data_IF_250412105830
#
_entry.id   IF_250412105830
#
_cell.length_a   1.000
_cell.length_b   1.000
_cell.length_c   1.000
_cell.angle_alpha   90.00
_cell.angle_beta   90.00
_cell.angle_gamma   90.00
#
_symmetry.space_group_name_H-M   'P 1'
#
loop_
_entity.id
_entity.type
_entity.pdbx_description
1 polymer ?
#
# COMPACT_ATOMS: atom_id res chain seq x y z
N UNK A 1 1.23 8.51 -8.72
CA UNK A 1 2.57 9.26 -9.54
C UNK A 1 3.80 8.10 -10.34
N UNK A 2 3.93 8.24 -11.32
CA UNK A 2 4.64 7.17 -11.78
C UNK A 2 5.94 7.56 -12.29
N UNK A 3 7.15 7.89 -11.78
CA UNK A 3 8.48 8.05 -11.51
C UNK A 3 9.36 7.30 -12.89
N UNK A 4 9.35 5.78 -13.51
CA UNK A 4 9.85 5.04 -13.63
C UNK A 4 9.15 5.00 -15.23
N UNK A 5 9.90 5.44 -16.47
CA UNK A 5 9.32 4.75 -17.47
C UNK A 5 8.42 3.10 -17.41
N UNK A 6 7.45 2.63 -17.84
CA UNK A 6 6.74 1.58 -17.91
C UNK A 6 6.43 1.39 -16.06
N UNK A 7 6.37 2.35 -15.34
CA UNK A 7 6.03 2.28 -14.23
C UNK A 7 4.16 2.06 -14.38
N UNK A 8 3.34 1.48 -13.80
CA UNK A 8 2.37 1.39 -13.37
C UNK A 8 1.26 1.38 -12.34
N UNK A 9 0.32 2.54 -12.43
CA UNK A 9 -1.01 2.55 -11.12
C UNK A 9 -1.94 2.09 -11.87
N UNK A 10 -2.47 1.52 -11.53
CA UNK A 10 -4.05 0.47 -11.79
C UNK A 10 -5.22 0.84 -10.82
N UNK A 11 -5.99 1.59 -10.58
CA UNK A 11 -7.06 1.78 -9.70
C UNK A 11 -8.36 1.16 -10.30
N UNK A 12 -9.00 0.11 -9.67
CA UNK A 12 -10.64 -0.49 -10.20
C UNK A 12 -11.64 0.49 -10.16
N UNK A 13 -12.64 0.31 -10.48
CA UNK A 13 -14.55 0.85 -10.38
C UNK A 13 -14.32 1.47 -9.19
N UNK A 14 -15.24 2.36 -9.10
CA UNK A 14 -15.88 2.17 -7.96
C UNK A 14 -15.04 2.32 -6.46
N UNK A 15 -13.58 2.85 -6.53
CA UNK A 15 -12.92 3.28 -5.59
C UNK A 15 -12.45 4.44 -5.20
N UNK A 16 -12.74 4.86 -4.22
CA UNK A 16 -12.56 6.53 -3.48
C UNK A 16 -11.37 6.39 -2.90
N UNK A 17 -10.69 7.45 -3.25
CA UNK A 17 -9.39 7.76 -2.76
C UNK A 17 -9.46 9.43 -2.04
N UNK A 18 -9.55 10.12 -0.92
CA UNK A 18 -8.83 11.00 -0.38
C UNK A 18 -7.84 11.27 -0.42
N UNK A 19 -7.10 12.53 -0.90
CA UNK A 19 -5.80 12.93 -0.67
C UNK A 19 -4.44 12.00 0.15
N UNK A 20 -4.58 10.61 -0.72
CA UNK A 20 -3.57 10.11 -0.71
C UNK A 20 -2.32 10.03 -1.66
N UNK A 21 -1.53 9.82 -1.47
CA UNK A 21 -0.10 10.08 -1.94
C UNK A 21 0.43 8.10 -2.54
N UNK A 22 -0.06 8.20 -3.94
CA UNK A 22 0.49 7.01 -4.61
C UNK A 22 1.56 7.01 -5.39
N UNK A 23 2.59 6.05 -5.24
CA UNK A 23 3.93 6.73 -5.63
C UNK A 23 4.59 5.21 -6.50
N UNK A 24 4.39 4.77 -7.61
CA UNK A 24 5.52 3.92 -8.38
C UNK A 24 6.21 3.81 -9.05
N UNK A 25 7.50 3.14 -9.01
CA UNK A 25 8.37 2.86 -9.50
C UNK A 25 8.44 1.56 -10.09
N UNK A 26 7.27 0.65 -9.83
CA UNK A 26 7.01 -0.85 -10.92
C UNK A 26 6.01 -0.77 -11.17
N UNK A 27 5.35 -1.18 -9.50
CA UNK A 27 3.53 -1.29 -10.42
C UNK A 27 2.97 -1.12 -8.87
N UNK A 28 1.28 -1.00 -8.58
CA UNK A 28 0.68 -0.79 -7.64
C UNK A 28 -0.53 -1.28 -8.03
N UNK A 29 -1.34 -1.88 -7.78
CA UNK A 29 -2.84 -2.28 -8.50
C UNK A 29 -3.72 -2.15 -7.27
N UNK A 30 -4.82 -1.54 -7.44
CA UNK A 30 -5.58 -1.43 -6.45
C UNK A 30 -6.80 -1.86 -6.99
N UNK A 31 -7.74 -2.73 -6.05
CA UNK A 31 -9.26 -3.29 -7.04
C UNK A 31 -10.12 -2.24 -6.86
N UNK A 32 -10.97 -2.84 -6.85
CA UNK A 32 -12.09 -1.84 -6.99
C UNK A 32 -13.03 -2.05 -5.52
N UNK A 33 -14.35 -1.16 -5.41
CA UNK A 33 -14.87 -0.51 -4.72
C UNK A 33 -13.81 -0.78 -3.18
N UNK A 34 -12.85 -0.02 -3.34
CA UNK A 34 -12.13 0.08 -2.23
C UNK A 34 -12.31 1.37 -1.92
N UNK A 35 -12.37 1.60 -0.17
CA UNK A 35 -12.17 2.80 0.42
C UNK A 35 -10.48 3.28 1.01
N UNK A 36 -10.02 4.23 0.37
CA UNK A 36 -8.74 4.60 0.94
C UNK A 36 -9.01 6.02 1.52
N UNK A 37 -8.75 6.17 2.69
CA UNK A 37 -8.65 7.59 3.87
C UNK A 37 -8.02 8.56 3.41
N UNK A 38 -7.81 10.26 3.86
CA UNK A 38 -6.60 10.52 3.70
C UNK A 38 -5.35 10.52 4.09
N UNK A 39 -5.07 11.51 3.55
CA UNK A 39 -3.38 11.53 3.99
C UNK A 39 -2.28 9.82 4.03
N UNK A 40 -2.89 8.95 3.73
CA UNK A 40 -2.33 7.69 3.39
C UNK A 40 -0.97 8.03 2.26
N UNK A 41 0.18 6.77 2.48
CA UNK A 41 1.30 6.52 1.71
C UNK A 41 1.21 5.51 0.96
N UNK A 42 1.04 5.21 -0.25
CA UNK A 42 1.26 4.24 -0.78
C UNK A 42 2.47 3.80 -1.78
N UNK A 43 3.50 3.27 -1.36
CA UNK A 43 5.00 3.43 -2.74
C UNK A 43 5.13 1.84 -2.43
N UNK A 44 6.35 1.32 -3.70
CA UNK A 44 6.52 0.17 -4.28
C UNK A 44 7.87 0.16 -3.91
N UNK A 45 8.66 1.37 -3.63
CA UNK A 45 10.20 1.53 -3.42
C UNK A 45 10.17 2.66 -2.41
N UNK A 46 11.47 2.43 -1.56
CA UNK A 46 11.82 3.42 -1.21
C UNK A 46 12.22 4.56 -1.44
N UNK A 47 12.75 4.70 -2.94
CA UNK A 47 13.37 5.81 -3.66
C UNK A 47 15.20 5.66 -3.88
N UNK A 48 15.16 5.02 -2.44
CA UNK A 48 17.00 4.97 -2.61
C UNK A 48 17.10 3.77 -2.31
N UNK A 49 18.87 3.28 -2.47
CA UNK A 49 19.10 2.27 -2.19
C UNK A 49 19.59 2.37 -0.52
N UNK A 50 19.72 1.26 0.14
CA UNK A 50 19.93 1.57 1.45
C UNK A 50 21.08 1.42 1.67
N UNK A 51 22.17 0.96 0.62
CA UNK A 51 23.84 1.39 1.31
C UNK A 51 23.87 2.37 1.27
N UNK A 52 25.55 2.62 1.98
CA UNK A 52 25.48 4.42 2.32
C UNK A 52 26.05 5.18 0.87
N UNK A 53 26.82 4.13 0.07
CA UNK A 53 27.33 5.18 -1.34
C UNK A 53 26.47 4.90 -2.31
N UNK A 54 25.23 4.16 -2.30
CA UNK A 54 24.21 4.21 -3.10
C UNK A 54 23.01 5.03 -3.17
N UNK A 55 22.45 5.51 -2.21
CA UNK A 55 21.68 6.19 -1.76
C UNK A 55 21.10 7.13 -2.55
N UNK A 56 21.85 7.85 -2.87
CA UNK A 56 21.81 8.93 -3.32
C UNK A 56 21.67 9.19 -5.05
N UNK A 57 21.93 8.14 -5.46
CA UNK A 57 22.62 7.73 -6.89
C UNK A 57 21.52 6.43 -7.61
N UNK A 58 20.90 5.77 -6.39
CA UNK A 58 20.58 4.31 -6.93
C UNK A 58 18.70 4.44 -6.35
N UNK A 59 17.80 3.96 -7.11
CA UNK A 59 16.48 4.31 -6.74
C UNK A 59 16.25 2.91 -5.84
N UNK A 60 17.10 1.92 -6.04
CA UNK A 60 16.66 0.98 -5.37
C UNK A 60 15.62 -0.03 -5.72
N UNK A 61 15.45 -0.74 -5.14
CA UNK A 61 14.45 -2.01 -5.47
C UNK A 61 13.23 -1.53 -5.35
N UNK A 62 12.51 -1.72 -6.68
CA UNK A 62 10.97 -1.67 -6.83
C UNK A 62 10.33 -2.76 -6.36
N UNK A 63 9.10 -3.28 -5.03
CA UNK A 63 8.50 -4.33 -5.08
C UNK A 63 7.29 -3.72 -5.34
N UNK A 64 6.65 -4.69 -6.55
CA UNK A 64 4.76 -4.39 -6.38
C UNK A 64 4.12 -4.86 -5.23
N UNK A 65 2.79 -3.56 -5.25
CA UNK A 65 1.78 -3.43 -4.24
C UNK A 65 0.19 -4.04 -5.08
N UNK A 66 0.15 -5.18 -4.28
CA UNK A 66 -1.40 -5.15 -5.10
C UNK A 66 -2.29 -5.33 -3.36
N UNK A 67 -3.21 -4.06 -4.09
CA UNK A 67 -4.48 -4.49 -3.02
C UNK A 67 -5.98 -4.78 -3.84
N UNK A 68 -6.56 -5.67 -2.90
CA UNK A 68 -7.75 -6.71 -3.38
C UNK A 68 -9.14 -5.72 -3.64
N UNK A 69 -10.12 -6.44 -3.43
CA UNK A 69 -11.29 -5.55 -3.85
C UNK A 69 -12.22 -5.34 -2.62
N UNK A 70 -12.28 -4.56 -1.97
CA UNK A 70 -13.87 -3.73 -1.44
C UNK A 70 -12.46 -3.91 0.42
N UNK A 71 -11.47 -3.14 -0.25
CA UNK A 71 -10.38 -2.97 1.15
C UNK A 71 -10.56 -1.75 1.37
N UNK A 72 -10.49 -1.29 2.92
CA UNK A 72 -11.04 -0.21 3.19
C UNK A 72 -9.50 0.13 4.22
N UNK A 73 -8.60 1.45 3.68
CA UNK A 73 -7.34 1.83 4.43
C UNK A 73 -7.76 2.90 5.15
N UNK A 74 -7.49 2.89 6.53
CA UNK A 74 -8.08 4.10 7.38
C UNK A 74 -6.82 5.15 7.11
N UNK A 75 -6.91 6.36 7.64
CA UNK A 75 -6.21 7.46 7.06
C UNK A 75 -5.56 7.80 7.86
N UNK A 76 -3.94 8.01 7.36
CA UNK A 76 -2.94 8.14 7.78
C UNK A 76 -1.95 6.80 7.72
N UNK A 77 -2.23 5.82 6.71
CA UNK A 77 -1.83 4.56 6.57
C UNK A 77 -0.58 4.43 6.05
N UNK A 78 0.35 3.65 6.31
CA UNK A 78 1.71 3.84 4.99
C UNK A 78 1.56 2.37 4.91
N UNK A 79 1.30 1.84 3.46
CA UNK A 79 1.34 0.65 2.48
C UNK A 79 3.11 0.84 2.29
N UNK A 80 3.95 -0.30 2.02
CA UNK A 80 5.19 -0.32 1.96
C UNK A 80 5.69 -1.35 0.96
N UNK A 81 6.81 -1.62 -0.02
CA UNK A 81 6.73 -2.29 -0.88
C UNK A 81 6.37 -3.72 -0.84
N UNK A 82 6.32 -3.92 -1.39
CA UNK A 82 5.74 -5.98 -1.69
C UNK A 82 5.08 -5.74 -1.01
N UNK A 83 3.94 -5.65 -0.64
CA UNK A 83 2.60 -5.91 0.08
C UNK A 83 1.43 -5.72 -0.57
N UNK A 84 0.92 -7.29 -0.14
CA UNK A 84 -0.26 -7.27 -0.71
C UNK A 84 -1.50 -7.37 0.63
N UNK A 85 -2.14 -6.97 -0.11
CA UNK A 85 -3.60 -6.72 0.88
C UNK A 85 -4.80 -7.35 0.27
N UNK A 86 -5.60 -8.42 1.03
CA UNK A 86 -6.22 -9.37 0.59
C UNK A 86 -7.75 -8.57 0.35
N UNK A 87 -8.81 -9.37 -0.02
CA UNK A 87 -10.05 -8.68 -0.38
C UNK A 87 -10.72 -8.62 0.69
N UNK A 88 -11.87 -7.34 0.78
CA UNK A 88 -12.44 -7.23 2.41
C UNK A 88 -11.98 -6.80 3.73
N UNK A 89 -10.53 -6.69 3.77
CA UNK A 89 -9.76 -6.34 4.49
C UNK A 89 -9.99 -4.90 4.97
N UNK A 90 -9.58 -4.72 6.51
CA UNK A 90 -9.63 -3.68 6.78
C UNK A 90 -8.15 -3.04 7.31
N UNK A 91 -7.43 -1.91 7.88
CA UNK A 91 -6.28 -1.42 7.88
C UNK A 91 -6.76 -0.37 9.15
N UNK A 92 -6.22 -0.63 9.78
CA UNK A 92 -6.59 0.63 10.96
C UNK A 92 -6.07 1.96 11.06
N UNK A 93 -6.34 2.88 11.29
CA UNK A 93 -5.99 4.48 10.74
C UNK A 93 -4.69 4.10 11.65
N UNK A 94 -3.73 5.07 11.04
CA UNK A 94 -2.23 5.17 11.33
C UNK A 94 -1.51 3.93 11.12
N UNK A 95 -1.80 3.02 10.48
CA UNK A 95 -0.69 1.96 10.48
C UNK A 95 0.22 2.04 9.67
N UNK A 96 1.24 1.43 9.80
CA UNK A 96 2.49 1.06 8.75
C UNK A 96 2.52 -0.20 8.49
N UNK A 97 2.12 -0.88 7.59
CA UNK A 97 1.85 -2.09 7.14
C UNK A 97 3.06 -2.40 6.01
N UNK A 98 3.95 -3.80 6.82
CA UNK A 98 5.09 -3.67 5.95
C UNK A 98 5.40 -5.44 5.90
N UNK A 99 4.19 -6.01 6.14
CA UNK A 99 3.63 -7.31 5.86
C UNK A 99 2.19 -8.00 4.81
N UNK A 100 2.23 -8.45 4.16
CA UNK A 100 0.88 -9.18 3.63
C UNK A 100 -0.10 -9.14 4.55
N UNK A 101 -1.35 -8.56 4.27
CA UNK A 101 -2.44 -8.97 5.05
C UNK A 101 -3.45 -10.18 4.61
N UNK A 102 -4.08 -11.05 5.04
CA UNK A 102 -5.18 -12.13 4.35
C UNK A 102 -6.39 -11.11 4.31
N UNK A 103 -7.02 -11.99 3.35
CA UNK A 103 -8.41 -11.54 3.05
C UNK A 103 -9.23 -11.80 4.13
N UNK A 104 -10.45 -11.16 4.25
CA UNK A 104 -10.79 -10.94 5.68
C UNK A 104 -10.55 -10.88 7.43
N UNK A 105 -9.40 -9.19 6.74
CA UNK A 105 -8.81 -9.56 8.31
C UNK A 105 -9.20 -7.82 8.27
N UNK A 106 -8.66 -7.33 9.87
CA UNK A 106 -8.33 -6.38 9.93
C UNK A 106 -6.79 -6.23 10.86
N UNK A 107 -6.09 -5.86 10.29
CA UNK A 107 -4.42 -5.45 10.99
C UNK A 107 -4.80 -4.35 10.99
N UNK A 108 -3.67 -3.65 11.99
CA UNK A 108 -3.38 -2.62 12.81
C UNK A 108 -1.92 -2.31 13.43
N UNK A 109 -1.70 -1.27 13.63
CA UNK A 109 -0.70 -0.65 14.24
C UNK A 109 0.90 -0.38 13.58
N UNK A 110 1.83 0.29 14.23
CA UNK A 110 2.86 0.30 13.51
C UNK A 110 4.31 -0.75 14.10
N UNK A 111 4.66 -1.98 13.88
CA UNK A 111 4.50 -2.23 12.46
C UNK A 111 2.75 -2.88 12.67
N UNK A 112 2.49 -2.74 11.77
CA UNK A 112 1.03 -3.94 11.58
C UNK A 112 0.88 -4.84 11.53
N UNK A 113 -0.16 -5.46 13.11
CA UNK A 113 -0.47 -6.91 13.07
C UNK A 113 -1.77 -7.36 12.70
N UNK A 114 -1.96 -8.22 12.16
CA UNK A 114 -3.34 -8.81 12.44
C UNK A 114 -3.89 -9.09 13.83
N UNK A 115 -5.23 -7.92 13.77
CA UNK A 115 -6.20 -8.30 14.94
C UNK A 115 -7.12 -8.93 15.41
N UNK A 116 -8.13 -9.44 13.97
CA UNK A 116 -9.06 -10.26 14.03
C UNK A 116 -9.69 -10.88 12.61
N UNK A 117 -9.88 -11.82 12.39
CA UNK A 117 -10.87 -11.65 11.36
C UNK A 117 -12.48 -10.91 11.39
N UNK A 118 -12.55 -10.38 10.01
CA UNK A 118 -14.13 -9.29 10.20
C UNK A 118 -15.40 -9.77 10.54
N UNK A 119 -15.35 -11.27 10.56
CA UNK A 119 -15.96 -11.95 11.57
C UNK A 119 -16.14 -12.68 13.13
N UNK A 120 -15.23 -12.42 13.19
CA UNK A 120 -15.14 -12.40 14.54
C UNK A 120 -15.68 -11.91 15.51
#
# INVERSE_FOLDING_TARGET
>A
MCDVEGAQINIGKNTRIHGTCIHAFKRIDIGQDCLIAANCQIFDSNGHNSLPNERRTNNGEAKEIKIGDNVWIGANSIILPGVSIGSNSIIAAGSVVNKSVPSEHIAGGNPAKLIKRIDE
#
